data_IF_316616625352
#
_entry.id   IF_316616625352
#
_cell.length_a   1.000
_cell.length_b   1.000
_cell.length_c   1.000
_cell.angle_alpha   90.00
_cell.angle_beta   90.00
_cell.angle_gamma   90.00
#
_symmetry.space_group_name_H-M   'P 1'
#
loop_
_entity.id
_entity.type
_entity.pdbx_description
1 polymer ?
#
# COMPACT_ATOMS: atom_id res chain seq x y z
N UNK A 1 -17.50 4.80 -91.16
CA UNK A 1 -17.10 6.01 -89.98
C UNK A 1 -18.16 5.57 -88.81
N UNK A 2 -17.36 5.05 -88.15
CA UNK A 2 -17.44 4.99 -86.21
C UNK A 2 -16.99 5.69 -85.82
N UNK A 3 -17.56 6.83 -84.81
CA UNK A 3 -16.84 7.69 -83.81
C UNK A 3 -17.14 7.03 -82.44
N UNK A 4 -16.27 6.44 -81.57
CA UNK A 4 -16.43 6.07 -80.52
C UNK A 4 -16.06 7.06 -79.32
N UNK A 5 -17.30 7.34 -77.90
CA UNK A 5 -17.34 8.22 -77.76
C UNK A 5 -16.50 7.61 -76.26
N UNK A 6 -15.18 8.10 -75.53
CA UNK A 6 -14.73 7.62 -74.49
C UNK A 6 -15.41 8.28 -73.56
N UNK A 7 -16.00 7.26 -71.94
CA UNK A 7 -16.12 7.73 -70.92
C UNK A 7 -15.45 8.15 -69.89
N UNK A 8 -14.93 8.95 -69.72
CA UNK A 8 -14.37 9.39 -68.64
C UNK A 8 -15.02 8.71 -67.17
N UNK A 9 -14.53 7.85 -66.45
CA UNK A 9 -14.99 7.86 -64.98
C UNK A 9 -14.35 8.59 -64.08
N UNK A 10 -14.81 9.62 -63.44
CA UNK A 10 -14.29 10.39 -62.50
C UNK A 10 -14.57 9.77 -60.59
N UNK A 11 -13.86 8.98 -60.27
CA UNK A 11 -13.68 8.17 -59.02
C UNK A 11 -13.57 9.51 -58.30
N UNK A 12 -14.26 10.11 -57.10
CA UNK A 12 -14.20 10.69 -56.01
C UNK A 12 -13.63 10.14 -55.09
N UNK A 13 -12.32 10.19 -54.59
CA UNK A 13 -11.62 9.56 -53.71
C UNK A 13 -12.59 10.35 -52.22
N UNK A 14 -13.70 9.95 -51.64
CA UNK A 14 -13.85 10.32 -50.35
C UNK A 14 -13.02 10.02 -49.02
N UNK A 15 -12.18 10.86 -48.56
CA UNK A 15 -11.07 10.82 -47.49
C UNK A 15 -12.11 11.19 -46.20
N UNK A 16 -12.68 9.76 -45.32
CA UNK A 16 -13.57 10.31 -44.30
C UNK A 16 -11.92 10.65 -43.05
N UNK A 17 -12.03 11.92 -42.82
CA UNK A 17 -11.32 12.25 -41.64
C UNK A 17 -11.98 11.50 -40.57
N UNK A 18 -11.48 10.32 -40.03
CA UNK A 18 -11.64 9.92 -38.80
C UNK A 18 -11.01 11.17 -37.52
N UNK A 19 -11.82 11.87 -37.33
CA UNK A 19 -11.17 12.60 -36.03
C UNK A 19 -10.84 12.10 -34.41
N UNK A 20 -9.73 11.55 -34.35
CA UNK A 20 -9.59 10.80 -33.27
C UNK A 20 -9.99 11.75 -31.88
N UNK A 21 -10.49 11.53 -30.51
CA UNK A 21 -10.69 12.83 -30.02
C UNK A 21 -8.95 12.63 -29.06
N UNK A 22 -8.30 13.81 -29.31
CA UNK A 22 -7.19 13.87 -28.81
C UNK A 22 -7.43 13.71 -26.90
N UNK A 23 -7.18 12.73 -26.34
CA UNK A 23 -6.98 12.96 -24.91
C UNK A 23 -6.30 14.11 -24.42
N UNK A 24 -6.96 15.20 -24.20
CA UNK A 24 -6.75 16.34 -23.39
C UNK A 24 -5.80 15.59 -22.35
N UNK A 25 -4.51 15.35 -22.00
CA UNK A 25 -3.70 15.20 -20.94
C UNK A 25 -3.67 16.68 -19.95
N UNK A 26 -4.33 16.42 -18.94
CA UNK A 26 -4.42 17.41 -18.11
C UNK A 26 -2.86 17.43 -17.36
N UNK A 27 -2.36 18.34 -18.21
CA UNK A 27 -1.12 19.06 -17.67
C UNK A 27 -1.42 19.82 -16.62
N UNK A 28 -1.74 19.23 -15.38
CA UNK A 28 -1.53 19.62 -13.76
C UNK A 28 -0.05 21.05 -13.64
N UNK A 29 -0.40 21.57 -13.54
CA UNK A 29 0.76 22.77 -13.08
C UNK A 29 1.48 21.82 -11.42
N UNK A 30 2.80 21.86 -11.72
CA UNK A 30 3.33 21.33 -10.12
C UNK A 30 2.67 22.63 -9.30
N UNK A 31 1.68 21.90 -8.28
CA UNK A 31 1.38 22.35 -7.01
C UNK A 31 2.59 22.39 -6.32
N UNK A 32 2.88 23.60 -5.08
CA UNK A 32 4.27 23.87 -4.49
C UNK A 32 3.31 22.51 -3.35
N UNK A 33 1.83 22.64 -2.69
CA UNK A 33 1.14 21.90 -1.81
C UNK A 33 0.83 20.28 -3.09
N UNK A 34 0.28 20.07 -1.50
CA UNK A 34 -0.61 18.40 -1.99
C UNK A 34 -1.70 18.16 -0.71
N UNK A 35 -2.22 17.90 -0.93
CA UNK A 35 -3.46 17.15 0.10
C UNK A 35 -2.97 15.99 0.26
N UNK A 36 -2.70 15.54 1.57
CA UNK A 36 -2.60 13.86 1.98
C UNK A 36 -3.39 13.05 3.04
N UNK A 37 -3.88 11.80 2.80
CA UNK A 37 -4.59 10.99 3.73
C UNK A 37 -3.59 10.68 4.64
N UNK A 38 -4.32 10.72 5.62
CA UNK A 38 -3.32 9.90 6.92
C UNK A 38 -4.63 9.22 7.49
N UNK A 39 -3.91 7.96 8.73
CA UNK A 39 -4.92 7.74 9.42
C UNK A 39 -5.65 7.93 10.62
N UNK A 40 -6.49 8.40 11.13
CA UNK A 40 -7.01 8.67 12.00
C UNK A 40 -6.58 7.90 13.44
N UNK A 41 -7.01 8.72 14.58
CA UNK A 41 -6.70 8.08 15.45
C UNK A 41 -8.06 6.69 16.09
N UNK A 42 -9.32 6.80 15.48
CA UNK A 42 -10.21 6.22 15.39
C UNK A 42 -9.87 5.17 14.61
N UNK A 43 -9.25 5.46 12.82
CA UNK A 43 -9.12 4.39 12.22
C UNK A 43 -7.93 2.97 12.72
N UNK A 44 -6.79 3.89 13.70
CA UNK A 44 -5.51 2.78 14.26
C UNK A 44 -6.55 2.59 15.56
N UNK A 45 -7.32 2.97 16.20
CA UNK A 45 -8.28 2.07 17.16
C UNK A 45 -8.72 0.94 17.16
N UNK A 46 -9.61 0.95 15.87
CA UNK A 46 -10.16 0.15 14.85
C UNK A 46 -9.00 -0.96 14.69
N UNK A 47 -8.32 -0.54 13.75
CA UNK A 47 -7.39 -2.02 13.22
C UNK A 47 -6.36 -2.92 14.87
N UNK A 48 -6.33 -2.15 15.99
CA UNK A 48 -5.89 -2.35 16.85
C UNK A 48 -7.00 -3.68 17.52
N UNK A 49 -8.21 -3.42 17.72
CA UNK A 49 -9.06 -3.92 17.96
C UNK A 49 -9.34 -5.31 17.03
N UNK A 50 -9.35 -4.97 15.85
CA UNK A 50 -9.68 -6.02 14.68
C UNK A 50 -8.44 -7.03 14.64
N UNK A 51 -7.68 -6.57 14.79
CA UNK A 51 -6.25 -7.44 15.44
C UNK A 51 -6.47 -8.10 16.37
N UNK A 52 -6.68 -7.45 17.56
CA UNK A 52 -6.84 -8.46 18.72
C UNK A 52 -7.83 -9.57 18.37
N UNK A 53 -8.92 -9.25 18.28
CA UNK A 53 -10.26 -10.16 18.26
C UNK A 53 -9.60 -11.32 17.48
N UNK A 54 -8.84 -11.01 16.01
CA UNK A 54 -8.10 -11.94 15.10
C UNK A 54 -7.33 -12.54 15.84
N UNK A 55 -6.77 -12.34 16.86
CA UNK A 55 -5.68 -12.92 17.42
C UNK A 55 -6.71 -14.37 18.63
N UNK A 56 -7.20 -13.38 19.31
CA UNK A 56 -7.86 -14.40 20.12
C UNK A 56 -8.72 -15.38 19.17
N UNK A 57 -9.31 -15.07 18.14
CA UNK A 57 -9.75 -16.44 17.68
C UNK A 57 -8.91 -17.12 17.11
N UNK A 58 -7.68 -16.81 16.77
CA UNK A 58 -6.73 -17.91 16.86
C UNK A 58 -5.61 -18.68 18.06
N UNK A 59 -6.22 -18.11 18.96
CA UNK A 59 -5.69 -18.28 20.21
C UNK A 59 -4.29 -17.89 20.09
N UNK A 60 -3.76 -16.51 19.84
CA UNK A 60 -2.18 -16.43 19.83
C UNK A 60 -2.46 -15.06 20.71
N UNK A 61 -0.93 -14.53 21.17
CA UNK A 61 -1.05 -13.07 21.88
C UNK A 61 -0.33 -12.48 21.35
N UNK A 62 -0.81 -11.47 20.92
CA UNK A 62 0.23 -10.34 19.81
C UNK A 62 0.28 -8.84 20.67
N UNK A 63 1.56 -8.12 20.56
CA UNK A 63 1.44 -6.74 20.81
C UNK A 63 1.19 -6.17 19.16
N UNK A 64 1.05 -4.91 19.53
CA UNK A 64 0.70 -3.51 18.17
C UNK A 64 1.05 -2.73 18.12
N UNK A 65 1.45 -1.85 17.06
CA UNK A 65 1.55 -0.72 16.96
C UNK A 65 1.40 -0.07 15.50
N UNK A 66 0.73 1.08 15.62
CA UNK A 66 -0.10 2.05 14.01
C UNK A 66 0.38 3.13 14.31
N UNK A 67 1.27 3.28 13.45
CA UNK A 67 1.55 4.44 12.67
C UNK A 67 0.88 5.49 11.14
N UNK A 68 1.22 6.29 11.50
CA UNK A 68 0.56 7.44 10.39
C UNK A 68 1.66 7.87 9.19
N UNK A 69 1.25 7.90 7.90
CA UNK A 69 2.07 8.19 7.15
C UNK A 69 3.52 8.99 8.00
N UNK A 70 3.79 9.85 8.57
CA UNK A 70 4.64 10.83 9.31
C UNK A 70 5.66 9.86 9.94
N UNK A 71 5.10 8.57 10.45
CA UNK A 71 5.96 7.64 11.06
C UNK A 71 5.43 8.10 12.98
N UNK A 72 4.83 9.11 13.44
CA UNK A 72 4.15 8.93 14.45
C UNK A 72 3.35 7.67 14.96
N UNK A 73 3.26 7.35 16.29
CA UNK A 73 3.09 6.47 16.63
C UNK A 73 1.31 7.02 17.20
N UNK A 74 0.63 6.27 16.57
CA UNK A 74 -1.18 6.80 16.77
C UNK A 74 -1.84 6.06 17.40
N UNK A 75 -1.86 4.48 17.39
CA UNK A 75 -2.14 3.79 18.47
C UNK A 75 -1.01 2.52 19.00
N UNK A 76 -1.38 1.88 19.87
CA UNK A 76 -0.77 0.31 20.58
C UNK A 76 -1.55 0.27 21.53
N UNK A 77 -1.48 -1.26 21.62
CA UNK A 77 -2.23 -2.42 21.95
C UNK A 77 -0.72 -3.62 22.28
N UNK A 78 -1.00 -4.13 23.46
CA UNK A 78 -0.44 -5.35 23.83
C UNK A 78 -1.58 -6.24 24.47
N UNK A 79 -2.16 -7.26 24.56
CA UNK A 79 -2.80 -8.10 25.24
C UNK A 79 -2.47 -8.70 25.86
N UNK A 80 -2.94 -9.09 27.07
CA UNK A 80 -2.15 -9.76 28.66
C UNK A 80 -1.40 -10.92 28.08
N UNK A 81 -0.03 -11.07 28.71
CA UNK A 81 0.83 -12.19 28.63
C UNK A 81 1.39 -12.10 27.25
N UNK A 82 1.89 -10.54 26.69
CA UNK A 82 2.33 -10.30 25.48
C UNK A 82 4.23 -9.88 26.62
N UNK A 83 4.81 -10.28 25.48
CA UNK A 83 6.46 -10.21 25.82
C UNK A 83 6.85 -8.57 26.58
N UNK A 84 7.75 -8.62 27.37
CA UNK A 84 7.57 -7.60 28.14
C UNK A 84 8.03 -6.43 27.00
N UNK A 85 8.83 -6.42 25.23
CA UNK A 85 9.37 -5.80 24.67
C UNK A 85 8.41 -6.01 23.38
N UNK A 86 7.53 -6.36 23.63
CA UNK A 86 6.63 -6.85 22.30
C UNK A 86 5.87 -5.54 21.37
N UNK A 87 5.56 -4.63 22.08
CA UNK A 87 5.11 -3.04 21.65
C UNK A 87 6.74 -2.72 20.84
N UNK A 88 7.63 -2.66 21.22
CA UNK A 88 8.82 -1.84 21.11
C UNK A 88 9.24 -2.60 19.39
N UNK A 89 8.81 -3.98 19.37
CA UNK A 89 9.36 -4.66 18.67
C UNK A 89 8.15 -4.83 17.36
N UNK A 90 6.98 -4.45 17.34
CA UNK A 90 5.87 -4.04 16.73
C UNK A 90 6.23 -2.62 16.51
N UNK A 91 6.72 -1.81 16.94
CA UNK A 91 7.05 -0.55 16.74
C UNK A 91 7.96 -0.11 15.46
N UNK A 92 8.89 -0.83 15.60
CA UNK A 92 10.27 -0.77 15.17
C UNK A 92 9.48 -1.85 13.47
N UNK A 93 9.17 -2.75 13.53
CA UNK A 93 8.54 -3.44 12.49
C UNK A 93 7.71 -2.71 11.56
N UNK A 94 6.77 -1.89 12.39
CA UNK A 94 6.15 -1.03 11.79
C UNK A 94 6.30 0.13 10.82
N UNK A 95 7.69 0.30 11.62
CA UNK A 95 8.82 1.71 10.98
C UNK A 95 9.40 1.33 9.76
N UNK A 96 9.71 0.14 9.84
CA UNK A 96 10.06 -0.94 8.56
C UNK A 96 9.00 -0.74 7.06
N UNK A 97 7.79 -1.28 7.60
CA UNK A 97 6.90 -1.57 6.77
C UNK A 97 6.35 -0.41 6.23
N UNK A 98 6.40 0.78 7.08
CA UNK A 98 6.48 1.80 6.36
C UNK A 98 7.64 2.90 5.70
N UNK A 99 8.48 2.35 5.56
CA UNK A 99 10.01 3.12 5.60
C UNK A 99 10.12 1.82 3.74
N UNK A 100 9.79 1.07 3.76
CA UNK A 100 9.80 0.21 2.40
C UNK A 100 8.89 0.21 1.76
N UNK A 101 7.69 0.47 1.80
CA UNK A 101 6.33 0.22 1.24
C UNK A 101 6.29 -0.65 1.38
N UNK A 102 6.38 -1.80 1.72
CA UNK A 102 5.85 -3.00 1.28
C UNK A 102 5.75 -4.35 2.77
N UNK A 103 5.47 -5.66 2.78
CA UNK A 103 5.59 -6.35 3.66
C UNK A 103 6.88 -6.29 4.60
N UNK A 104 6.89 -6.29 5.49
CA UNK A 104 8.59 -6.68 5.98
C UNK A 104 9.42 -8.17 5.97
N UNK A 105 7.92 -9.12 5.74
CA UNK A 105 8.39 -10.17 5.25
C UNK A 105 9.46 -10.11 3.72
N UNK A 106 8.96 -9.26 3.32
CA UNK A 106 9.39 -9.31 1.49
C UNK A 106 10.83 -8.23 1.74
N UNK A 107 10.91 -7.51 2.84
CA UNK A 107 12.12 -6.40 2.97
C UNK A 107 13.08 -7.65 3.74
N UNK A 108 12.76 -8.72 4.74
CA UNK A 108 13.81 -9.47 4.95
C UNK A 108 14.33 -10.26 4.24
N UNK A 109 13.54 -11.16 3.11
CA UNK A 109 13.90 -11.91 1.86
C UNK A 109 14.66 -11.22 1.02
N UNK A 110 14.81 -9.85 0.71
CA UNK A 110 15.90 -9.14 0.45
C UNK A 110 16.86 -9.23 0.87
N UNK A 111 17.55 -8.69 2.02
CA UNK A 111 18.31 -8.42 2.72
C UNK A 111 18.57 -10.07 2.82
N UNK A 112 18.33 -11.18 3.65
CA UNK A 112 18.84 -12.49 3.33
C UNK A 112 19.34 -12.61 2.22
N UNK A 113 18.53 -12.77 0.93
CA UNK A 113 18.97 -13.08 -0.65
C UNK A 113 20.49 -12.51 -0.64
N UNK A 114 20.61 -11.12 -0.46
CA UNK A 114 21.75 -10.50 -0.64
C UNK A 114 21.13 -9.34 -1.76
N UNK A 115 19.78 -9.42 -2.09
CA UNK A 115 19.54 -8.49 -3.49
C UNK A 115 19.21 -7.04 -2.64
N UNK A 116 19.39 -6.70 -1.61
CA UNK A 116 18.94 -5.34 -0.89
C UNK A 116 19.85 -5.57 0.19
N UNK A 117 20.63 -5.18 0.82
CA UNK A 117 21.19 -5.18 1.73
C UNK A 117 21.11 -3.23 2.57
N UNK A 118 20.58 -2.69 2.43
CA UNK A 118 20.21 -0.82 2.79
C UNK A 118 19.67 -0.95 4.20
N UNK A 119 18.64 -2.00 4.07
CA UNK A 119 17.86 -1.92 5.76
C UNK A 119 18.93 -2.15 6.65
N UNK A 120 19.74 -2.85 6.14
CA UNK A 120 21.07 -3.11 7.63
C UNK A 120 21.57 -2.32 7.96
N UNK A 121 22.40 -0.98 6.94
CA UNK A 121 22.62 -0.01 7.05
C UNK A 121 22.13 1.21 7.29
N UNK A 122 20.70 1.25 7.64
CA UNK A 122 20.10 2.02 7.86
C UNK A 122 19.44 1.78 9.16
N UNK A 123 19.37 0.79 9.94
CA UNK A 123 19.60 0.69 11.56
C UNK A 123 18.23 0.00 11.67
N UNK A 124 17.43 -0.55 10.88
CA UNK A 124 16.38 -1.43 10.43
C UNK A 124 15.84 -2.07 10.67
N UNK A 125 14.68 -2.64 11.18
CA UNK A 125 14.17 -4.21 11.69
C UNK A 125 13.13 -4.72 10.30
N UNK A 126 13.70 -5.70 9.33
CA UNK A 126 12.88 -6.19 8.82
C UNK A 126 12.95 -7.49 8.90
N UNK A 127 11.87 -7.65 10.57
CA UNK A 127 11.33 -9.17 10.60
C UNK A 127 10.27 -8.92 10.04
N UNK A 128 9.75 -10.66 9.27
CA UNK A 128 8.36 -10.71 9.60
C UNK A 128 7.36 -9.80 10.23
N UNK A 129 6.25 -9.20 10.17
CA UNK A 129 5.07 -9.09 11.28
C UNK A 129 4.42 -7.54 10.58
N UNK A 130 4.82 -6.67 9.85
CA UNK A 130 4.19 -5.62 9.87
C UNK A 130 3.88 -5.11 7.97
N UNK A 131 3.15 -4.57 8.19
CA UNK A 131 2.32 -3.92 6.62
C UNK A 131 1.95 -2.92 6.28
N UNK A 132 2.62 -1.84 5.38
CA UNK A 132 1.66 -0.29 5.02
C UNK A 132 0.16 -0.91 4.51
N UNK A 133 -0.34 0.23 5.22
CA UNK A 133 -1.34 0.26 4.65
C UNK A 133 -1.54 1.51 3.63
N UNK A 134 -1.94 1.11 2.31
CA UNK A 134 -2.02 2.16 1.49
C UNK A 134 -3.65 1.83 0.62
N UNK A 135 -4.18 3.41 0.69
CA UNK A 135 -4.97 3.86 0.07
C UNK A 135 -5.46 4.18 -1.26
N UNK A 136 -5.57 4.45 -1.91
CA UNK A 136 -5.78 4.74 -3.62
C UNK A 136 -4.62 5.02 -4.04
N UNK A 137 -3.35 4.14 -3.49
CA UNK A 137 -2.34 3.94 -4.18
C UNK A 137 -1.06 5.14 -3.22
N UNK A 138 -1.89 5.94 -2.03
CA UNK A 138 -0.96 6.87 -1.11
C UNK A 138 -0.48 5.78 0.07
N UNK A 139 0.56 5.80 0.72
CA UNK A 139 0.93 5.29 1.73
C UNK A 139 0.14 5.93 2.90
N UNK A 140 -0.54 5.77 3.92
CA UNK A 140 -1.78 6.44 4.96
C UNK A 140 -1.08 6.03 6.32
N UNK A 141 -0.22 4.95 6.66
CA UNK A 141 0.44 4.33 7.71
C UNK A 141 1.19 3.53 7.51
N UNK A 142 1.11 2.82 8.26
CA UNK A 142 1.71 1.39 8.85
C UNK A 142 1.58 0.26 9.96
N UNK A 143 1.18 -0.99 10.05
CA UNK A 143 0.86 -1.51 11.15
C UNK A 143 1.98 -2.50 11.40
N UNK A 144 2.10 -2.65 12.74
CA UNK A 144 3.25 -3.92 12.90
C UNK A 144 2.84 -4.65 14.26
N UNK A 145 3.19 -5.95 14.08
CA UNK A 145 1.98 -6.93 14.98
C UNK A 145 3.30 -8.15 15.61
N UNK A 146 3.43 -7.97 16.88
CA UNK A 146 4.60 -8.45 17.40
C UNK A 146 4.32 -10.13 17.42
N UNK A 147 4.02 -10.97 16.76
CA UNK A 147 4.21 -12.39 17.17
C UNK A 147 4.50 -13.38 15.80
N UNK A 148 4.18 -14.32 15.77
CA UNK A 148 4.60 -15.10 14.37
C UNK A 148 3.85 -15.13 13.11
N UNK A 149 2.35 -14.57 13.76
CA UNK A 149 1.51 -14.69 12.56
C UNK A 149 1.43 -13.38 12.24
N UNK A 150 2.26 -12.26 12.41
CA UNK A 150 1.91 -10.71 12.58
C UNK A 150 1.40 -10.33 11.88
N UNK A 151 1.64 -10.57 9.87
CA UNK A 151 1.52 -10.16 8.93
C UNK A 151 0.02 -10.38 8.32
N UNK A 152 -0.30 -11.74 9.20
CA UNK A 152 -1.55 -12.46 8.80
C UNK A 152 -2.73 -11.31 9.36
N UNK A 153 -2.92 -11.22 11.22
CA UNK A 153 -2.99 -10.24 11.74
C UNK A 153 -3.26 -8.94 11.65
N UNK A 154 -2.41 -8.10 10.53
CA UNK A 154 -1.99 -6.91 10.49
C UNK A 154 -3.31 -7.34 8.86
N UNK A 155 -2.96 -7.88 8.47
CA UNK A 155 -3.89 -8.23 6.64
C UNK A 155 -5.70 -8.06 7.12
N UNK A 156 -5.56 -9.10 8.23
CA UNK A 156 -6.93 -9.52 8.69
C UNK A 156 -7.60 -7.89 9.21
N UNK A 157 -7.12 -7.29 10.19
CA UNK A 157 -7.24 -6.19 10.39
C UNK A 157 -7.49 -5.05 9.35
N UNK A 158 -6.82 -4.67 8.46
CA UNK A 158 -6.32 -3.69 7.21
C UNK A 158 -8.18 -3.75 6.37
N UNK A 159 -8.13 -5.74 5.67
CA UNK A 159 -9.49 -5.90 4.89
C UNK A 159 -10.67 -5.32 6.13
N UNK A 160 -10.91 -5.89 7.41
CA UNK A 160 -11.91 -5.29 8.24
C UNK A 160 -12.04 -3.90 8.21
N UNK A 161 -11.31 -3.08 8.38
CA UNK A 161 -11.50 -1.33 8.83
C UNK A 161 -11.35 -0.57 7.55
N UNK A 162 -10.50 -1.20 5.71
CA UNK A 162 -11.14 -0.56 5.20
C UNK A 162 -11.92 -1.63 4.36
N UNK A 163 -12.69 -2.28 4.14
CA UNK A 163 -13.50 -2.92 3.46
C UNK A 163 -12.96 -3.65 2.20
N UNK A 164 -11.56 -3.57 2.70
CA UNK A 164 -11.02 -4.61 1.08
C UNK A 164 -10.28 -2.97 0.13
N UNK A 165 -10.83 -2.19 0.70
CA UNK A 165 -10.33 -0.76 -0.20
C UNK A 165 -8.21 -0.13 0.06
N UNK A 166 -8.45 -0.97 1.10
CA UNK A 166 -6.80 -0.52 1.12
C UNK A 166 -6.11 -1.98 0.83
N UNK A 167 -4.71 -1.87 0.21
CA UNK A 167 -3.48 -2.60 -0.34
C UNK A 167 -2.24 -2.52 1.06
N UNK A 168 -1.26 -3.77 1.02
CA UNK A 168 -0.06 -3.81 1.47
C UNK A 168 0.95 -3.91 0.86
N UNK A 169 0.73 -2.89 -0.55
CA UNK A 169 1.75 -2.60 -1.42
C UNK A 169 2.14 -1.51 -1.67
N UNK A 170 2.47 -0.54 -1.48
CA UNK A 170 2.82 0.68 -2.23
C UNK A 170 3.84 0.77 -3.39
N UNK A 171 3.36 1.77 -4.39
CA UNK A 171 3.94 1.90 -5.68
C UNK A 171 5.34 2.78 -5.14
#
# INVERSE_FOLDING_TARGET
>A
MRIQASLLALSALILLFVSHPSARQSTREPSPTRDITIISSAGARALADACTAWAEKNKLVVAMAILDWGGNLVESHAMEGAAANAIDTALLKAKSALRWRRPTSETNKMVRSGENLAPTFMNDFPQPGALPIVLNGQVIGAMGVSSGDGERCAQAAIDLVFKGQATTVGR
#
